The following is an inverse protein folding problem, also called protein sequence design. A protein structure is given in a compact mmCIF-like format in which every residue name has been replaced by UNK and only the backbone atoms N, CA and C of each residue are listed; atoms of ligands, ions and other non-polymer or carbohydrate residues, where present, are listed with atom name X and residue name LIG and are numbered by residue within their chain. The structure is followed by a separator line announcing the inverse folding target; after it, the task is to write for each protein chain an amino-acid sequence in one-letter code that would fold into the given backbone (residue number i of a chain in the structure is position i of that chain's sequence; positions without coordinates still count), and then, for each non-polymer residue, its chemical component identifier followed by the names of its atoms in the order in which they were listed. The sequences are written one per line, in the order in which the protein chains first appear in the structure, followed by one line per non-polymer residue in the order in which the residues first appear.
data_IF_770125830809
#
_entry.id   IF_770125830809
#
_cell.length_a   1.000
_cell.length_b   1.000
_cell.length_c   1.000
_cell.angle_alpha   90.00
_cell.angle_beta   90.00
_cell.angle_gamma   90.00
#
_symmetry.space_group_name_H-M   'P 1'
#
loop_
_entity.id
_entity.type
_entity.pdbx_description
1 polymer ?
#
# COMPACT_ATOMS: atom_id res chain seq x y z
N UNK A 1 -70.21 6.12 17.39
CA UNK A 1 -69.56 5.25 17.53
C UNK A 1 -68.16 5.03 16.67
N UNK A 2 -66.83 5.38 16.68
CA UNK A 2 -65.76 5.66 15.40
C UNK A 2 -65.39 4.64 15.36
N UNK A 3 -64.86 3.76 14.66
CA UNK A 3 -63.97 2.76 14.58
C UNK A 3 -62.39 3.38 14.64
N UNK A 4 -61.36 2.98 16.06
CA UNK A 4 -59.95 3.51 15.43
C UNK A 4 -59.22 2.23 14.78
N UNK A 5 -58.78 2.41 13.98
CA UNK A 5 -58.12 1.30 13.14
C UNK A 5 -56.83 1.76 13.36
N UNK A 6 -55.76 1.15 13.70
CA UNK A 6 -54.45 1.43 14.52
C UNK A 6 -53.63 0.83 13.14
N UNK A 7 -52.56 2.06 12.91
CA UNK A 7 -51.39 1.30 11.47
C UNK A 7 -50.20 0.47 11.96
N UNK A 8 -50.79 -0.85 12.04
CA UNK A 8 -49.29 -1.41 12.62
C UNK A 8 -48.31 -1.54 11.68
N UNK A 9 -46.85 -0.43 11.79
CA UNK A 9 -45.80 -0.63 11.13
C UNK A 9 -44.92 -1.56 11.30
N UNK A 10 -45.08 -3.06 10.23
CA UNK A 10 -44.06 -4.12 10.61
C UNK A 10 -42.85 -3.83 9.77
N UNK A 11 -41.68 -3.16 10.93
CA UNK A 11 -40.30 -2.67 9.86
C UNK A 11 -39.49 -4.51 10.44
N UNK A 12 -39.93 -4.79 9.05
CA UNK A 12 -39.41 -6.34 9.20
C UNK A 12 -37.68 -5.81 8.96
N UNK A 13 -36.82 -6.28 10.47
CA UNK A 13 -34.91 -6.54 10.22
C UNK A 13 -35.05 -7.19 10.08
N UNK A 14 -34.41 -7.66 8.60
CA UNK A 14 -33.62 -9.27 7.71
C UNK A 14 -32.63 -8.69 8.59
N UNK A 15 -32.50 -9.64 9.65
CA UNK A 15 -30.97 -10.26 10.80
C UNK A 15 -30.47 -11.08 9.85
N UNK A 16 -29.37 -10.89 9.18
CA UNK A 16 -28.43 -11.94 8.85
C UNK A 16 -27.39 -12.06 9.89
N UNK A 17 -27.60 -13.43 10.49
CA UNK A 17 -26.62 -14.12 11.80
C UNK A 17 -25.73 -14.74 11.40
N UNK A 18 -24.39 -14.81 11.72
CA UNK A 18 -23.40 -14.94 11.10
C UNK A 18 -22.76 -15.12 12.65
N UNK A 19 -21.92 -16.52 12.99
CA UNK A 19 -21.20 -16.99 13.78
C UNK A 19 -19.94 -15.79 14.39
N UNK A 20 -20.51 -15.41 15.86
CA UNK A 20 -19.55 -14.36 16.06
C UNK A 20 -19.54 -13.01 15.60
N UNK A 21 -20.66 -12.81 14.55
CA UNK A 21 -20.60 -11.36 14.38
C UNK A 21 -20.27 -10.58 15.21
N UNK A 22 -19.28 -9.39 14.90
CA UNK A 22 -19.10 -8.37 15.36
C UNK A 22 -19.85 -7.23 14.45
N UNK A 23 -20.41 -6.31 14.50
CA UNK A 23 -21.23 -5.80 13.12
C UNK A 23 -20.80 -4.20 13.27
N UNK A 24 -20.27 -3.97 12.43
CA UNK A 24 -19.66 -2.33 11.84
C UNK A 24 -20.97 -1.40 11.28
N UNK A 25 -20.43 -0.42 11.33
CA UNK A 25 -21.50 0.14 10.90
C UNK A 25 -21.32 0.31 9.63
N UNK A 26 -22.70 0.37 9.02
CA UNK A 26 -22.66 0.76 7.67
C UNK A 26 -21.69 2.15 6.73
N UNK A 27 -21.76 3.01 7.53
CA UNK A 27 -20.62 3.29 7.05
C UNK A 27 -19.49 4.02 8.17
N UNK A 28 -17.97 3.82 7.17
CA UNK A 28 -17.26 3.10 8.06
C UNK A 28 -16.37 4.24 8.85
N UNK A 29 -16.02 4.35 9.99
CA UNK A 29 -15.69 5.06 11.11
C UNK A 29 -14.32 5.59 10.54
N UNK A 30 -13.81 6.86 10.98
CA UNK A 30 -12.23 7.21 10.51
C UNK A 30 -11.62 7.32 11.20
N UNK A 31 -10.07 6.00 11.61
CA UNK A 31 -8.96 6.24 12.61
C UNK A 31 -8.57 7.90 12.65
N UNK A 32 -7.96 8.00 14.42
CA UNK A 32 -8.47 9.45 15.27
C UNK A 32 -9.26 10.17 14.60
N UNK A 33 -10.44 10.05 14.34
CA UNK A 33 -11.86 10.87 14.24
C UNK A 33 -12.49 11.60 15.89
N UNK A 34 -12.95 12.42 16.34
CA UNK A 34 -13.37 12.96 17.11
C UNK A 34 -14.54 11.60 17.06
N UNK A 35 -15.27 11.20 16.33
CA UNK A 35 -16.42 9.90 16.48
C UNK A 35 -15.53 8.92 17.05
N UNK A 36 -14.55 8.72 17.22
CA UNK A 36 -13.95 6.97 18.39
C UNK A 36 -13.81 7.72 19.31
N UNK A 37 -14.60 8.79 20.25
CA UNK A 37 -14.87 9.16 21.92
C UNK A 37 -16.34 8.31 21.64
N UNK A 38 -16.90 7.85 21.00
CA UNK A 38 -17.95 6.44 20.70
C UNK A 38 -17.54 5.01 20.67
N UNK A 39 -16.05 5.18 20.19
CA UNK A 39 -15.54 3.53 19.70
C UNK A 39 -15.41 2.89 20.46
N UNK A 40 -15.94 3.17 21.74
CA UNK A 40 -15.83 2.22 23.08
C UNK A 40 -17.18 1.43 22.60
N UNK A 41 -18.16 1.76 22.06
CA UNK A 41 -19.56 1.04 21.33
C UNK A 41 -19.51 0.24 19.93
N UNK A 42 -18.27 0.39 19.34
CA UNK A 42 -18.18 0.18 17.76
C UNK A 42 -16.71 -0.84 17.99
N UNK A 43 -16.33 -0.82 19.00
CA UNK A 43 -15.02 -1.78 19.43
C UNK A 43 -13.71 -1.42 18.37
N UNK A 44 -13.04 -2.71 18.59
CA UNK A 44 -11.45 -2.70 17.88
C UNK A 44 -11.55 -2.71 16.51
N UNK A 45 -12.91 -4.09 16.13
CA UNK A 45 -12.88 -4.66 14.39
C UNK A 45 -12.85 -3.91 13.78
N UNK A 46 -13.85 -2.66 13.98
CA UNK A 46 -14.03 -1.65 12.66
C UNK A 46 -13.08 -0.84 12.59
N UNK A 47 -12.83 -0.21 13.21
CA UNK A 47 -11.60 0.84 12.77
C UNK A 47 -9.90 0.69 14.19
N UNK A 48 -9.44 0.99 14.04
CA UNK A 48 -8.21 0.70 14.60
C UNK A 48 -8.34 2.40 15.39
N UNK A 49 -7.43 1.66 16.39
CA UNK A 49 -8.16 2.42 17.96
C UNK A 49 -6.69 1.78 19.13
N UNK A 50 -6.18 2.19 20.35
CA UNK A 50 -6.43 3.70 20.26
C UNK A 50 -5.45 3.88 19.38
N UNK A 51 -4.59 3.15 18.65
CA UNK A 51 -3.41 3.73 17.62
C UNK A 51 -4.56 4.01 16.53
N UNK A 52 -4.75 4.68 15.96
CA UNK A 52 -5.56 4.89 14.70
C UNK A 52 -4.51 5.71 13.61
N UNK A 53 -3.13 6.35 13.90
CA UNK A 53 -2.42 7.14 13.61
C UNK A 53 -1.33 6.20 12.62
N UNK A 54 -1.44 6.06 11.50
CA UNK A 54 -0.02 5.07 10.85
C UNK A 54 1.00 5.99 10.25
N UNK A 55 2.23 5.88 9.68
CA UNK A 55 3.05 6.10 8.90
C UNK A 55 3.75 5.00 8.23
N UNK A 56 4.21 5.19 7.10
CA UNK A 56 4.68 4.10 6.02
C UNK A 56 6.10 5.08 5.92
N UNK A 57 7.85 4.88 6.24
CA UNK A 57 8.52 5.44 6.11
C UNK A 57 9.42 4.38 5.27
N UNK A 58 9.80 5.10 3.81
CA UNK A 58 10.53 4.86 3.46
C UNK A 58 12.32 5.47 3.15
N UNK A 59 12.92 4.74 2.82
CA UNK A 59 14.53 4.78 2.63
C UNK A 59 14.93 5.05 1.58
N UNK A 60 15.97 6.03 1.04
CA UNK A 60 16.84 6.34 -0.09
C UNK A 60 17.88 5.52 0.29
N UNK A 61 18.14 4.42 -0.86
CA UNK A 61 19.37 4.18 -1.01
C UNK A 61 19.86 4.18 -1.80
N UNK A 62 20.88 4.96 -1.45
CA UNK A 62 22.04 5.71 -2.57
C UNK A 62 22.85 4.55 -3.72
N UNK A 63 23.47 3.60 -2.82
CA UNK A 63 23.95 2.67 -3.59
C UNK A 63 23.55 1.80 -4.68
N UNK A 64 21.83 1.87 -4.25
CA UNK A 64 20.91 0.87 -5.42
C UNK A 64 20.63 1.91 -6.04
N UNK A 65 20.59 2.78 -5.65
CA UNK A 65 19.79 4.17 -6.70
C UNK A 65 18.44 4.18 -6.60
N UNK A 66 17.47 3.86 -5.82
CA UNK A 66 16.41 3.41 -5.32
C UNK A 66 15.63 3.67 -4.16
N UNK A 67 14.23 3.68 -3.78
CA UNK A 67 13.53 3.89 -2.66
C UNK A 67 13.53 2.36 -2.25
N UNK A 68 13.52 2.20 -1.13
CA UNK A 68 13.35 0.86 -0.54
C UNK A 68 11.82 0.63 -0.03
N UNK A 69 11.40 -0.77 0.09
CA UNK A 69 10.05 -0.59 0.65
C UNK A 69 9.98 0.01 2.34
N UNK A 70 8.96 0.37 2.90
CA UNK A 70 8.75 1.45 3.31
C UNK A 70 8.85 0.66 5.10
N UNK A 71 8.68 1.31 5.92
CA UNK A 71 8.59 0.89 7.29
C UNK A 71 7.24 0.83 7.91
N UNK A 72 6.46 0.18 8.12
CA UNK A 72 5.35 0.43 8.82
C UNK A 72 5.04 1.19 9.88
N UNK A 73 4.68 1.85 10.95
CA UNK A 73 4.73 2.65 12.36
C UNK A 73 3.21 2.71 12.56
N UNK A 74 2.52 2.31 13.72
CA UNK A 74 1.26 2.77 14.72
C UNK A 74 1.77 3.74 15.23
N UNK A 75 1.01 4.94 15.62
CA UNK A 75 1.33 6.25 16.29
C UNK A 75 0.21 6.29 16.89
N UNK A 76 0.04 7.11 18.09
CA UNK A 76 -1.18 7.86 19.19
C UNK A 76 -1.87 8.83 17.98
N UNK A 77 -2.57 9.05 17.97
CA UNK A 77 -3.56 10.13 17.32
C UNK A 77 -3.26 11.66 17.96
N UNK A 78 -1.99 12.03 18.34
CA UNK A 78 -1.83 12.87 18.73
C UNK A 78 0.03 13.01 17.82
N UNK A 79 -0.10 11.87 17.67
CA UNK A 79 1.55 12.01 16.60
C UNK A 79 2.51 11.47 17.62
N UNK A 80 2.29 10.80 18.66
CA UNK A 80 3.18 10.15 19.51
C UNK A 80 3.27 8.67 19.26
N UNK A 81 4.67 8.12 19.79
CA UNK A 81 5.03 6.83 19.60
C UNK A 81 4.08 6.32 20.24
N UNK A 82 3.47 4.99 19.88
CA UNK A 82 2.56 3.83 19.90
C UNK A 82 3.70 2.54 20.41
N UNK A 83 3.30 2.01 21.57
CA UNK A 83 3.54 0.48 21.67
C UNK A 83 2.47 0.03 22.46
N UNK A 84 1.97 -1.53 21.80
CA UNK A 84 1.11 -2.39 22.36
C UNK A 84 1.85 -3.78 22.91
N UNK A 85 1.45 -4.83 24.09
CA UNK A 85 1.75 -5.81 24.04
C UNK A 85 2.03 -6.52 22.99
N UNK A 86 2.84 -6.97 22.76
CA UNK A 86 3.18 -7.99 21.44
C UNK A 86 3.13 -9.62 22.05
N UNK A 87 1.86 -10.44 21.04
CA UNK A 87 1.41 -11.46 21.68
C UNK A 87 2.49 -12.04 21.00
N UNK A 88 3.41 -13.19 21.65
CA UNK A 88 4.60 -14.08 21.30
C UNK A 88 4.12 -15.57 20.33
N UNK A 89 2.80 -15.54 20.51
CA UNK A 89 2.10 -16.70 19.76
C UNK A 89 2.42 -16.59 18.87
N UNK A 90 1.91 -15.06 18.40
CA UNK A 90 1.60 -14.72 16.99
C UNK A 90 2.81 -14.01 16.16
N UNK A 91 4.09 -14.60 16.89
CA UNK A 91 5.79 -13.98 16.13
C UNK A 91 5.84 -14.80 15.55
N UNK A 92 6.46 -14.50 13.92
CA UNK A 92 7.00 -15.46 13.42
C UNK A 92 8.41 -15.31 12.35
N UNK A 93 9.00 -16.70 12.02
CA UNK A 93 10.30 -16.52 11.54
C UNK A 93 10.28 -15.66 10.20
N UNK A 94 11.40 -15.48 9.66
CA UNK A 94 11.63 -15.69 8.23
C UNK A 94 11.33 -16.54 7.41
N UNK A 95 11.41 -17.88 7.90
CA UNK A 95 11.36 -18.75 7.43
C UNK A 95 9.97 -19.18 7.04
N UNK A 96 9.09 -19.31 8.03
CA UNK A 96 7.55 -19.26 8.44
C UNK A 96 6.84 -18.77 7.93
N UNK A 97 7.19 -17.24 7.79
CA UNK A 97 6.76 -16.13 7.03
C UNK A 97 6.62 -16.33 5.15
N UNK A 98 8.11 -16.67 5.17
CA UNK A 98 8.31 -16.83 3.46
C UNK A 98 8.12 -18.39 3.05
N UNK A 99 7.49 -19.31 3.68
CA UNK A 99 6.50 -20.33 3.63
C UNK A 99 5.69 -20.17 3.22
N UNK A 100 4.72 -19.42 4.20
CA UNK A 100 2.81 -18.79 4.09
C UNK A 100 3.05 -17.80 2.76
N UNK A 101 4.34 -17.12 2.65
CA UNK A 101 3.76 -16.21 0.83
C UNK A 101 3.86 -16.82 -0.05
N UNK A 102 4.84 -18.04 0.11
CA UNK A 102 5.11 -18.61 -0.75
C UNK A 102 3.75 -19.45 -1.38
N UNK A 103 2.74 -20.31 -0.31
CA UNK A 103 1.84 -20.72 -0.80
C UNK A 103 1.32 -19.80 -0.73
N UNK A 104 1.06 -18.53 -0.28
CA UNK A 104 -0.09 -17.45 -0.55
C UNK A 104 0.20 -17.15 -2.29
N UNK A 105 1.47 -17.33 -2.87
CA UNK A 105 1.49 -16.85 -4.54
C UNK A 105 0.38 -17.52 -5.41
N UNK A 106 -0.81 -18.33 -4.77
CA UNK A 106 -1.49 -18.98 -5.98
C UNK A 106 -3.03 -17.60 -6.19
N UNK A 107 -2.59 -16.30 -5.96
CA UNK A 107 -2.92 -15.21 -6.63
C UNK A 107 -2.70 -14.79 -7.85
N UNK A 108 -3.06 -15.63 -9.13
CA UNK A 108 -3.20 -15.33 -10.17
C UNK A 108 -3.87 -13.99 -10.61
N UNK A 109 -3.81 -12.97 -10.17
CA UNK A 109 -3.95 -11.51 -10.78
C UNK A 109 -2.34 -10.83 -10.76
N UNK A 110 -2.51 -10.35 -12.57
CA UNK A 110 -1.47 -10.38 -12.99
C UNK A 110 -1.09 -8.89 -12.80
N UNK A 111 0.70 -9.05 -11.55
CA UNK A 111 1.03 -7.21 -11.61
C UNK A 111 1.53 -7.43 -10.13
N UNK A 112 2.96 -7.95 -10.87
CA UNK A 112 4.09 -7.08 -9.57
C UNK A 112 4.06 -6.30 -8.25
N UNK A 113 4.15 -7.48 -7.62
CA UNK A 113 4.17 -7.27 -6.19
C UNK A 113 5.39 -6.17 -6.11
N UNK A 114 5.11 -5.02 -5.01
CA UNK A 114 6.44 -4.34 -5.34
C UNK A 114 6.99 -4.39 -3.61
N UNK A 115 6.62 -4.46 -3.01
CA UNK A 115 7.62 -5.31 -1.95
C UNK A 115 8.24 -6.88 -2.42
N UNK A 116 7.56 -7.49 -2.96
CA UNK A 116 8.53 -8.62 -3.10
C UNK A 116 9.67 -7.70 -4.58
N UNK A 117 9.46 -6.27 -5.56
CA UNK A 117 10.34 -6.35 -6.04
C UNK A 117 11.71 -5.64 -5.24
N UNK A 118 11.06 -4.90 -4.17
CA UNK A 118 11.80 -4.28 -3.35
C UNK A 118 12.87 -4.83 -2.79
N UNK A 119 12.35 -6.16 -2.20
CA UNK A 119 13.18 -7.01 -1.01
C UNK A 119 13.11 -8.55 -1.43
N UNK A 120 12.94 -8.18 -2.42
CA UNK A 120 13.31 -9.36 -3.52
C UNK A 120 14.20 -11.15 -2.89
N UNK A 121 15.20 -10.87 -2.22
CA UNK A 121 16.08 -11.94 -1.45
C UNK A 121 15.59 -12.32 0.01
N UNK A 122 14.56 -11.83 0.15
CA UNK A 122 14.06 -11.58 1.77
C UNK A 122 13.18 -11.23 2.85
N UNK A 123 12.27 -11.41 1.90
CA UNK A 123 10.53 -10.73 1.36
C UNK A 123 10.11 -11.81 2.95
N UNK A 124 10.89 -12.93 3.36
CA UNK A 124 9.77 -13.35 4.95
C UNK A 124 10.23 -12.41 5.96
N UNK A 125 11.83 -12.15 6.05
CA UNK A 125 12.33 -11.35 6.88
C UNK A 125 12.12 -10.12 7.18
N UNK A 126 11.84 -9.02 6.10
CA UNK A 126 10.91 -7.80 5.96
C UNK A 126 9.83 -8.14 6.10
N UNK A 127 8.86 -8.85 5.73
CA UNK A 127 7.43 -9.27 6.80
C UNK A 127 7.60 -9.49 7.89
N UNK A 128 8.34 -10.44 8.21
CA UNK A 128 8.14 -10.86 9.56
C UNK A 128 8.44 -9.68 10.57
N UNK A 129 9.62 -8.82 10.50
CA UNK A 129 10.27 -7.93 10.75
C UNK A 129 8.67 -6.85 10.96
N UNK A 130 8.17 -6.51 9.65
CA UNK A 130 7.12 -5.48 10.06
C UNK A 130 6.15 -5.88 11.19
N UNK A 131 5.61 -7.45 10.39
CA UNK A 131 4.01 -7.98 11.29
C UNK A 131 4.63 -7.80 12.75
N UNK A 132 6.19 -8.11 13.34
CA UNK A 132 6.24 -8.30 14.85
C UNK A 132 6.62 -6.88 15.84
N UNK A 133 6.92 -5.46 14.76
CA UNK A 133 7.08 -4.12 15.26
C UNK A 133 5.87 -3.72 14.95
N UNK A 134 4.97 -3.97 14.26
CA UNK A 134 3.48 -3.27 14.04
C UNK A 134 2.94 -3.95 13.48
N UNK A 135 2.20 -4.71 13.15
CA UNK A 135 1.36 -5.80 12.09
C UNK A 135 0.21 -6.32 13.65
N UNK A 136 1.50 -6.97 14.69
CA UNK A 136 0.82 -7.23 15.81
C UNK A 136 0.02 -6.57 16.54
N UNK A 137 -0.23 -4.77 16.87
CA UNK A 137 -0.61 -4.09 17.21
C UNK A 137 -1.47 -3.29 16.59
N UNK A 138 -1.92 -3.84 15.34
CA UNK A 138 -3.24 -3.35 14.88
C UNK A 138 -4.82 -4.26 15.21
N UNK A 139 -5.37 -3.49 16.05
CA UNK A 139 -6.31 -4.05 16.88
C UNK A 139 -7.35 -4.51 16.23
N UNK A 140 -7.64 -4.13 14.50
CA UNK A 140 -8.36 -4.90 13.78
C UNK A 140 -8.17 -6.14 13.08
N UNK A 141 -6.85 -6.54 13.06
CA UNK A 141 -6.26 -7.57 12.76
C UNK A 141 -6.13 -9.03 13.60
N UNK A 142 -6.39 -8.06 15.00
CA UNK A 142 -6.67 -9.29 16.43
C UNK A 142 -7.57 -10.67 15.96
N UNK A 143 -7.07 -11.63 16.81
CA UNK A 143 -7.77 -12.98 16.54
C UNK A 143 -9.23 -12.93 16.69
N UNK A 144 -9.46 -12.04 17.95
CA UNK A 144 -10.97 -11.83 17.82
C UNK A 144 -11.87 -11.33 16.86
N UNK A 145 -11.40 -10.60 15.88
CA UNK A 145 -11.18 -9.81 14.50
C UNK A 145 -11.17 -10.78 13.41
N UNK A 146 -10.89 -11.53 12.96
CA UNK A 146 -10.78 -12.35 12.17
C UNK A 146 -11.18 -14.01 12.04
N UNK A 147 -11.94 -14.39 11.45
CA UNK A 147 -12.54 -15.65 11.85
C UNK A 147 -11.95 -16.73 11.01
N UNK A 148 -10.91 -16.87 11.18
CA UNK A 148 -10.01 -17.86 10.76
C UNK A 148 -8.53 -17.97 11.33
N UNK A 149 -7.56 -19.15 10.52
CA UNK A 149 -6.56 -19.18 10.84
C UNK A 149 -5.43 -18.27 11.17
N UNK A 150 -4.39 -18.92 11.85
CA UNK A 150 -3.48 -17.62 12.42
C UNK A 150 -2.85 -16.95 11.87
N UNK A 151 -2.48 -16.89 10.77
CA UNK A 151 -1.75 -16.52 9.48
C UNK A 151 -2.60 -15.52 8.81
N UNK A 152 -3.75 -15.47 8.89
CA UNK A 152 -4.90 -14.73 8.03
C UNK A 152 -4.60 -13.48 8.00
N UNK A 153 -4.31 -12.91 9.20
CA UNK A 153 -4.04 -11.49 9.54
C UNK A 153 -3.19 -11.27 9.54
N UNK A 154 -1.59 -11.98 9.50
CA UNK A 154 -0.65 -11.81 8.90
C UNK A 154 -0.93 -11.62 6.99
N UNK A 155 -1.47 -12.34 6.20
CA UNK A 155 -1.35 -12.46 5.06
C UNK A 155 -2.96 -10.67 4.69
N UNK A 156 -3.57 -10.50 5.61
CA UNK A 156 -4.41 -9.32 5.21
C UNK A 156 -2.66 -8.26 5.50
N UNK A 157 -2.00 -8.18 6.32
CA UNK A 157 -1.12 -7.23 6.60
C UNK A 157 -0.05 -7.05 5.38
N UNK A 158 0.18 -8.65 5.12
CA UNK A 158 1.08 -8.31 3.81
C UNK A 158 0.24 -7.69 2.56
N UNK A 159 -1.02 -7.90 2.15
CA UNK A 159 -1.46 -7.21 1.19
C UNK A 159 -1.33 -5.80 1.28
N UNK A 160 -1.69 -5.07 3.04
CA UNK A 160 -1.33 -4.06 2.80
C UNK A 160 -0.06 -3.43 2.95
N UNK A 161 0.44 -4.15 3.23
CA UNK A 161 2.18 -3.41 2.81
C UNK A 161 2.62 -3.19 1.51
N UNK A 162 1.70 -4.33 0.26
CA UNK A 162 1.86 -4.51 -1.35
C UNK A 162 1.67 -3.03 -1.49
N UNK A 163 0.28 -3.09 -1.08
CA UNK A 163 -0.82 -1.61 -1.93
C UNK A 163 -0.25 -0.43 -1.27
N UNK A 164 0.38 -0.30 0.51
CA UNK A 164 1.11 1.22 0.72
C UNK A 164 2.86 1.23 -0.44
N UNK A 165 3.43 0.09 -0.51
CA UNK A 165 4.16 0.38 -1.30
C UNK A 165 3.82 0.66 -2.87
N UNK A 166 2.76 0.41 -3.51
CA UNK A 166 2.33 0.73 -5.01
C UNK A 166 1.60 1.83 -4.86
N UNK A 167 0.95 2.55 -4.08
CA UNK A 167 0.13 3.83 -3.66
C UNK A 167 1.47 4.86 -3.12
N UNK A 168 2.53 4.38 -2.80
CA UNK A 168 3.60 5.35 -2.43
C UNK A 168 5.21 5.87 -3.49
N UNK A 169 4.59 5.68 -4.47
CA UNK A 169 6.47 6.10 -5.07
C UNK A 169 6.33 7.49 -5.05
N UNK A 170 7.30 7.30 -3.90
CA UNK A 170 8.28 8.28 -4.25
C UNK A 170 9.27 8.91 -4.90
N UNK A 171 9.83 7.99 -6.40
CA UNK A 171 10.65 8.58 -6.58
C UNK A 171 9.70 9.56 -8.05
N UNK A 172 8.37 8.76 -8.32
CA UNK A 172 7.25 9.44 -8.94
C UNK A 172 6.87 11.02 -8.68
N UNK A 173 6.80 10.95 -7.11
CA UNK A 173 6.10 11.95 -6.69
C UNK A 173 6.83 13.29 -6.87
N UNK A 174 8.37 12.92 -6.73
CA UNK A 174 9.49 14.07 -6.77
C UNK A 174 9.13 14.26 -8.04
N UNK A 175 9.74 13.48 -9.19
CA UNK A 175 9.64 13.78 -10.64
C UNK A 175 8.19 14.39 -10.83
N UNK A 176 7.47 14.74 -10.31
CA UNK A 176 6.50 15.03 -10.72
C UNK A 176 6.75 17.06 -10.89
N UNK A 177 7.60 17.39 -9.88
CA UNK A 177 8.16 18.78 -9.71
C UNK A 177 9.29 19.03 -10.07
N UNK A 178 9.87 17.93 -11.33
CA UNK A 178 11.25 17.84 -11.17
C UNK A 178 12.01 17.69 -10.27
N UNK A 179 11.92 17.06 -9.47
CA UNK A 179 12.97 16.42 -8.69
C UNK A 179 13.60 15.39 -8.88
N UNK A 180 15.00 15.22 -9.36
CA UNK A 180 15.67 13.74 -9.21
C UNK A 180 17.23 13.69 -9.03
N UNK A 181 17.29 12.43 -8.94
CA UNK A 181 18.94 12.58 -7.93
C UNK A 181 19.85 12.82 -8.89
N UNK A 182 20.80 13.92 -7.98
CA UNK A 182 22.03 15.07 -8.83
C UNK A 182 23.12 14.53 -8.00
N UNK A 183 24.22 14.57 -8.21
CA UNK A 183 25.69 15.17 -7.77
C UNK A 183 25.77 16.21 -7.52
N UNK A 184 25.56 17.36 -8.02
CA UNK A 184 25.69 18.85 -8.08
C UNK A 184 24.35 19.23 -7.68
N UNK A 185 23.22 19.08 -8.03
CA UNK A 185 21.81 19.62 -7.77
C UNK A 185 21.35 19.45 -6.23
N UNK A 186 20.83 20.47 -5.39
CA UNK A 186 20.06 20.01 -4.28
C UNK A 186 18.72 21.25 -4.50
N UNK A 187 17.83 20.76 -3.16
CA UNK A 187 16.59 21.50 -3.10
C UNK A 187 16.30 22.45 -2.18
N UNK A 188 15.27 23.25 -2.01
CA UNK A 188 14.30 23.42 -1.11
C UNK A 188 13.50 22.77 -0.34
N UNK A 189 12.95 22.60 0.90
CA UNK A 189 12.47 22.26 1.69
C UNK A 189 10.94 21.87 1.41
N UNK A 190 10.36 23.01 1.44
CA UNK A 190 9.22 22.80 1.11
C UNK A 190 8.70 22.49 -0.13
N UNK A 191 9.97 22.71 -1.42
CA UNK A 191 9.30 21.92 -2.82
C UNK A 191 9.26 20.61 -2.82
N UNK A 192 10.34 20.08 -1.69
CA UNK A 192 10.26 18.15 -1.84
C UNK A 192 8.95 18.32 -0.91
N UNK A 193 8.56 18.68 0.20
CA UNK A 193 6.88 18.86 0.63
C UNK A 193 5.91 18.41 -0.06
N UNK A 194 6.06 19.45 -0.79
CA UNK A 194 4.89 20.09 -2.12
C UNK A 194 4.72 18.49 -2.91
N UNK A 195 6.08 18.64 -3.57
CA UNK A 195 5.68 17.10 -4.29
C UNK A 195 5.34 16.21 -3.61
N UNK A 196 5.82 15.61 -2.28
CA UNK A 196 5.81 14.68 -1.53
C UNK A 196 3.82 14.47 -1.31
N UNK A 197 3.70 15.69 -0.81
CA UNK A 197 2.16 15.64 -0.51
C UNK A 197 0.74 16.24 -1.74
N UNK A 198 1.41 16.40 -2.86
CA UNK A 198 0.53 16.58 -3.78
C UNK A 198 0.59 15.37 -4.37
N UNK A 199 1.84 14.43 -4.56
CA UNK A 199 2.25 12.98 -5.25
C UNK A 199 1.41 11.81 -4.31
N UNK A 200 1.49 12.27 -3.25
CA UNK A 200 0.64 10.99 -1.91
C UNK A 200 -1.00 11.25 -1.68
N UNK A 201 -1.30 12.33 -2.62
CA UNK A 201 -3.19 12.41 -2.43
C UNK A 201 -3.55 12.76 -0.82
N UNK A 202 -2.42 14.33 -0.18
CA UNK A 202 -2.44 14.79 0.81
C UNK A 202 -2.74 13.87 2.00
N UNK A 203 -1.83 12.66 1.68
CA UNK A 203 -1.28 11.86 3.15
C UNK A 203 -0.01 12.55 3.41
N UNK A 204 0.22 12.99 4.62
CA UNK A 204 1.01 14.14 4.98
C UNK A 204 2.03 13.33 5.40
N UNK A 205 3.39 14.24 4.39
CA UNK A 205 4.56 14.04 4.36
C UNK A 205 5.82 14.53 5.35
N UNK A 206 6.59 13.70 5.63
CA UNK A 206 7.95 14.25 6.83
C UNK A 206 9.21 13.84 5.59
N UNK A 207 9.79 14.34 6.15
CA UNK A 207 11.46 14.04 5.56
C UNK A 207 12.47 13.94 6.26
N UNK A 208 13.62 13.12 6.45
CA UNK A 208 14.80 13.04 7.51
C UNK A 208 16.09 13.07 6.30
N UNK A 209 16.44 13.98 7.09
CA UNK A 209 18.17 14.42 6.19
C UNK A 209 19.47 13.37 7.22
N UNK A 210 20.59 12.58 6.50
CA UNK A 210 21.71 12.33 7.33
C UNK A 210 22.49 14.07 7.06
N UNK A 211 23.02 14.42 7.74
CA UNK A 211 23.69 15.88 7.24
C UNK A 211 22.58 17.00 6.14
N UNK A 212 23.03 16.73 5.30
CA UNK A 212 22.18 17.67 4.18
C UNK A 212 21.63 16.34 3.54
N UNK A 213 21.81 15.21 3.03
CA UNK A 213 21.17 14.40 1.94
C UNK A 213 20.27 13.80 2.54
N UNK A 214 19.26 13.70 1.74
CA UNK A 214 17.97 13.19 2.09
C UNK A 214 17.72 11.64 2.07
N UNK A 215 17.45 11.09 3.27
CA UNK A 215 17.80 9.37 3.47
C UNK A 215 16.30 9.06 4.05
N UNK A 216 15.25 9.54 4.52
CA UNK A 216 13.80 9.12 5.26
C UNK A 216 12.71 9.92 4.23
N UNK A 217 11.56 9.38 3.82
CA UNK A 217 10.37 9.82 3.67
C UNK A 217 9.18 9.11 3.84
N UNK A 218 8.80 9.87 5.77
CA UNK A 218 7.42 9.03 6.22
C UNK A 218 6.10 10.12 5.46
N UNK A 219 5.37 8.98 4.97
CA UNK A 219 3.77 9.44 4.72
C UNK A 219 2.73 9.24 5.88
N UNK A 220 2.29 10.17 6.26
CA UNK A 220 0.96 9.89 7.54
C UNK A 220 0.10 9.87 7.35
N UNK A 221 -0.82 9.04 7.42
CA UNK A 221 -2.87 8.33 7.16
C UNK A 221 -3.13 7.95 8.40
N UNK A 222 -4.85 7.92 8.12
CA UNK A 222 -5.47 7.23 9.01
C UNK A 222 -6.41 6.37 7.76
N UNK A 223 -7.10 5.27 8.70
CA UNK A 223 -7.47 4.21 7.71
C UNK A 223 -9.19 4.52 8.12
N UNK A 224 -9.93 4.23 6.78
CA UNK A 224 -11.43 4.04 6.97
C UNK A 224 -11.69 2.78 6.87
N UNK A 225 -12.51 2.70 8.47
CA UNK A 225 -12.90 1.24 8.63
C UNK A 225 -11.99 0.49 9.02
N UNK A 226 -11.82 -1.30 9.19
CA UNK A 226 -10.67 -1.76 9.67
C UNK A 226 -9.44 -1.81 8.41
N UNK A 227 -8.21 -1.57 9.09
CA UNK A 227 -7.27 -1.83 8.42
C UNK A 227 -7.06 -2.57 6.88
N UNK A 228 -7.25 -3.61 7.00
CA UNK A 228 -7.62 -4.84 6.19
C UNK A 228 -8.68 -4.62 4.89
N UNK A 229 -9.17 -3.12 4.89
CA UNK A 229 -10.20 -2.97 3.87
C UNK A 229 -9.35 -1.90 2.69
N UNK A 230 -7.96 -1.29 3.48
CA UNK A 230 -7.31 -0.63 2.35
C UNK A 230 -7.66 0.45 2.41
N UNK A 231 -8.56 1.21 2.66
CA UNK A 231 -8.91 2.96 2.54
C UNK A 231 -8.35 3.44 3.37
N UNK A 232 -6.62 3.82 3.08
CA UNK A 232 -5.49 4.46 3.78
C UNK A 232 -6.20 6.33 3.42
N UNK A 233 -6.69 7.30 3.94
CA UNK A 233 -7.05 8.56 3.60
C UNK A 233 -5.98 9.29 4.02
N UNK A 234 -6.05 11.05 3.59
CA UNK A 234 -5.32 11.80 4.47
C UNK A 234 -5.60 12.14 6.24
N UNK A 235 -4.97 12.26 6.64
CA UNK A 235 -5.07 12.43 8.75
C UNK A 235 -5.53 13.68 8.43
N UNK A 236 -6.83 14.65 8.04
CA UNK A 236 -7.38 15.56 8.03
C UNK A 236 -7.99 16.04 9.52
N UNK A 237 -8.41 14.78 10.43
CA UNK A 237 -8.32 15.06 11.55
C UNK A 237 -7.67 15.14 12.97
N UNK A 238 -6.56 14.88 12.55
CA UNK A 238 -5.68 14.66 13.41
C UNK A 238 -4.47 16.14 13.30
N UNK A 239 -4.65 16.26 14.91
CA UNK A 239 -4.20 17.93 15.16
C UNK A 239 -2.58 17.60 15.76
N UNK A 240 -1.72 18.49 14.49
CA UNK A 240 -0.26 18.00 14.75
C UNK A 240 0.08 19.39 15.87
N UNK A 241 1.05 18.41 16.92
CA UNK A 241 1.62 19.43 17.54
C UNK A 241 2.76 20.37 17.13
N UNK A 242 3.32 21.56 17.65
CA UNK A 242 4.58 21.97 16.52
C UNK A 242 5.78 21.07 17.38
N UNK A 243 5.94 20.02 18.32
CA UNK A 243 6.51 19.95 17.96
C UNK A 243 6.89 18.18 17.09
N UNK A 244 6.06 18.02 16.57
CA UNK A 244 5.74 17.03 15.31
C UNK A 244 6.60 17.30 14.20
N UNK A 245 6.55 18.68 13.95
CA UNK A 245 7.35 19.31 12.18
C UNK A 245 8.95 19.11 12.45
N UNK A 246 9.80 18.48 13.54
CA UNK A 246 11.01 18.89 13.49
C UNK A 246 11.81 17.55 12.49
N UNK A 247 11.98 18.03 11.25
CA UNK A 247 12.39 17.52 10.03
C UNK A 247 13.96 17.76 10.50
N UNK A 248 14.74 16.86 10.19
CA UNK A 248 16.31 16.94 10.34
C UNK A 248 16.69 17.96 8.92
N UNK A 249 15.92 17.62 8.14
CA UNK A 249 16.71 18.47 7.20
C UNK A 249 16.73 20.16 7.04
N UNK A 250 17.86 21.05 6.18
CA UNK A 250 17.91 21.73 5.98
C UNK A 250 16.91 22.95 5.30
N UNK A 251 16.43 23.83 5.25
CA UNK A 251 15.72 24.60 4.86
C UNK A 251 15.69 24.82 3.33
N UNK A 252 17.16 24.67 2.96
CA UNK A 252 17.84 24.54 1.73
C UNK A 252 18.80 23.81 1.18
N UNK A 253 19.29 23.70 0.24
CA UNK A 253 20.81 22.85 -0.22
C UNK A 253 20.67 21.34 0.46
N UNK A 254 19.21 20.68 0.07
CA UNK A 254 18.96 19.13 0.41
C UNK A 254 19.22 18.47 -0.80
N UNK A 255 20.56 17.72 -0.69
CA UNK A 255 20.99 16.91 -1.82
C UNK A 255 19.89 15.46 -1.63
N UNK A 256 19.65 15.18 -3.05
CA UNK A 256 19.29 13.61 -3.59
C UNK A 256 20.06 12.89 -4.28
N UNK A 257 20.91 12.19 -3.63
CA UNK A 257 22.21 12.23 -4.93
C UNK A 257 21.78 10.56 -4.94
N UNK A 258 22.63 10.82 -6.51
CA UNK A 258 21.85 9.54 -7.48
C UNK A 258 22.84 8.16 -6.87
N UNK A 259 22.71 7.12 -7.53
CA UNK A 259 23.83 6.23 -7.68
C UNK A 259 25.40 6.47 -7.54
N UNK A 260 26.15 5.95 -6.75
CA UNK A 260 27.91 6.38 -7.43
C UNK A 260 27.81 5.84 -8.33
N UNK A 261 28.54 6.59 -9.44
CA UNK A 261 29.26 6.23 -10.69
C UNK A 261 30.58 5.13 -10.25
N UNK A 262 30.59 4.23 -9.84
CA UNK A 262 31.29 3.57 -9.54
C UNK A 262 32.83 3.91 -10.80
N UNK A 263 33.66 3.72 -10.59
CA UNK A 263 34.28 4.99 -11.74
C UNK A 263 34.81 3.83 -12.90
N UNK A 264 34.49 3.74 -13.77
CA UNK A 264 34.60 2.84 -14.73
C UNK A 264 35.64 3.54 -15.48
N UNK A 265 36.57 3.59 -15.16
CA UNK A 265 38.11 3.83 -16.22
C UNK A 265 38.30 2.58 -17.16
N UNK A 266 36.94 2.57 -18.03
CA UNK A 266 37.07 2.57 -19.25
C UNK A 266 37.73 3.36 -19.95
N UNK A 267 39.43 2.99 -20.25
CA UNK A 267 40.39 3.45 -21.27
C UNK A 267 39.45 3.21 -22.80
N UNK A 268 39.31 4.11 -22.98
CA UNK A 268 38.57 4.19 -24.44
C UNK A 268 39.78 4.84 -24.97
N UNK A 269 40.34 3.85 -25.30
CA UNK A 269 41.70 4.92 -26.61
C UNK A 269 41.06 4.58 -27.74
N UNK A 270 41.17 6.27 -28.17
CA UNK A 270 39.90 6.26 -29.11
C UNK A 270 40.80 5.90 -30.78
N UNK A 271 40.45 4.58 -31.20
CA UNK A 271 40.73 4.15 -32.30
C UNK A 271 40.25 2.24 -32.79
N UNK A 272 38.57 2.94 -32.73
CA UNK A 272 38.32 1.64 -33.46
C UNK A 272 37.11 2.00 -34.35
N UNK A 273 37.23 2.43 -35.33
CA UNK A 273 35.37 2.94 -36.21
C UNK A 273 34.51 1.97 -36.58
N UNK A 274 34.01 1.85 -35.29
CA UNK A 274 32.34 0.53 -35.84
C UNK A 274 31.48 1.29 -36.38
N UNK A 275 30.95 0.51 -37.48
CA UNK A 275 30.15 1.18 -38.56
C UNK A 275 28.57 0.73 -37.62
N UNK A 276 28.31 1.93 -37.65
CA UNK A 276 26.84 1.35 -37.51
C UNK A 276 25.52 0.23 -38.53
N UNK A 277 25.64 -0.64 -37.54
CA UNK A 277 24.29 -1.51 -39.01
C UNK A 277 22.38 -1.38 -38.37
N UNK A 278 22.45 -0.43 -39.07
CA UNK A 278 20.84 0.02 -38.88
C UNK A 278 20.14 -1.27 -38.26
N UNK A 279 18.98 -1.51 -37.36
CA UNK A 279 18.34 -2.44 -37.17
C UNK A 279 16.70 -2.39 -37.39
N UNK A 280 16.26 -3.04 -37.85
CA UNK A 280 14.61 -2.49 -38.24
C UNK A 280 13.51 -2.00 -37.29
N UNK A 281 12.84 -0.87 -37.14
CA UNK A 281 11.41 -0.92 -36.40
C UNK A 281 10.57 -1.36 -36.18
N UNK A 282 10.48 -1.90 -35.21
CA UNK A 282 9.82 -2.56 -34.22
C UNK A 282 8.20 -1.53 -34.59
N UNK A 283 7.21 -1.77 -35.48
CA UNK A 283 5.77 -1.13 -34.72
C UNK A 283 5.26 -1.09 -33.62
N UNK A 284 5.14 -0.21 -32.58
CA UNK A 284 4.29 -0.05 -31.44
C UNK A 284 2.55 -0.36 -31.87
N UNK A 285 2.40 -0.65 -30.77
CA UNK A 285 0.62 -1.67 -30.55
C UNK A 285 -0.43 -0.42 -30.72
N UNK A 286 -1.30 -0.34 -31.20
CA UNK A 286 -2.17 1.13 -30.96
C UNK A 286 -3.15 0.82 -29.54
N UNK A 287 -3.39 2.42 -29.05
CA UNK A 287 -3.43 2.28 -27.89
C UNK A 287 -5.26 2.57 -27.92
N UNK A 288 -5.95 2.01 -28.75
CA UNK A 288 -7.27 2.69 -28.69
C UNK A 288 -8.39 1.13 -28.53
N UNK A 289 -7.90 0.05 -28.04
CA UNK A 289 -9.19 -0.93 -28.02
C UNK A 289 -8.99 -1.35 -26.41
N UNK A 290 -8.80 -0.62 -25.84
CA UNK A 290 -8.91 -1.25 -24.09
C UNK A 290 -10.02 -0.43 -23.30
N UNK A 291 -11.30 -0.93 -23.65
CA UNK A 291 -12.68 -0.78 -22.68
C UNK A 291 -12.54 -0.74 -21.41
N UNK A 292 -12.21 0.46 -20.85
CA UNK A 292 -12.36 0.55 -19.39
C UNK A 292 -13.77 0.30 -18.77
N UNK A 293 -13.75 -0.20 -18.24
CA UNK A 293 -15.15 -0.93 -17.74
C UNK A 293 -15.06 -0.30 -16.14
N UNK A 294 -16.64 0.97 -16.03
CA UNK A 294 -16.37 1.99 -14.87
C UNK A 294 -17.44 0.65 -13.73
N UNK A 295 -17.01 0.57 -12.71
CA UNK A 295 -17.85 -0.09 -11.55
C UNK A 295 -18.47 0.59 -11.13
N UNK A 296 -20.41 0.35 -10.76
CA UNK A 296 -20.89 1.13 -9.91
C UNK A 296 -21.13 0.44 -8.89
N UNK A 297 -21.26 1.33 -7.58
CA UNK A 297 -21.67 1.24 -6.45
C UNK A 297 -22.67 -0.02 -6.45
N UNK A 298 -23.35 -0.96 -5.35
CA UNK A 298 -24.72 -1.50 -5.43
C UNK A 298 -24.94 -2.80 -5.78
N UNK A 299 -24.32 -3.76 -6.36
CA UNK A 299 -24.31 -4.89 -6.78
C UNK A 299 -22.96 -6.05 -5.83
N UNK A 300 -23.81 -7.12 -4.50
CA UNK A 300 -23.42 -8.32 -4.75
C UNK A 300 -22.47 -8.99 -5.19
N UNK A 301 -20.97 -9.49 -5.08
CA UNK A 301 -20.34 -10.23 -5.65
C UNK A 301 -21.00 -11.45 -6.50
N UNK A 302 -21.11 -11.63 -7.38
CA UNK A 302 -21.40 -12.75 -7.73
C UNK A 302 -20.34 -13.92 -7.26
N UNK A 303 -21.28 -15.87 -7.46
CA UNK A 303 -21.36 -16.31 -6.85
C UNK A 303 -19.44 -17.11 -7.43
N UNK A 304 -18.39 -17.67 -7.02
CA UNK A 304 -17.75 -18.40 -7.55
C UNK A 304 -17.85 -19.51 -8.71
N UNK A 305 -19.32 -19.93 -8.80
CA UNK A 305 -19.49 -20.43 -10.15
C UNK A 305 -19.23 -19.88 -11.35
N UNK A 306 -19.80 -18.82 -11.51
CA UNK A 306 -19.89 -18.11 -13.10
C UNK A 306 -18.96 -17.71 -13.60
N UNK A 307 -17.41 -17.51 -12.93
CA UNK A 307 -16.32 -17.70 -13.77
C UNK A 307 -15.93 -18.98 -14.48
N UNK A 308 -16.55 -19.92 -14.21
CA UNK A 308 -15.59 -21.50 -15.57
C UNK A 308 -15.71 -21.08 -16.63
N UNK A 309 -17.47 -20.79 -17.04
CA UNK A 309 -18.02 -20.77 -18.24
C UNK A 309 -17.49 -19.69 -19.11
N UNK A 310 -16.85 -18.57 -18.76
CA UNK A 310 -16.14 -17.86 -19.50
C UNK A 310 -14.67 -17.42 -20.17
N UNK A 311 -14.17 -19.24 -20.04
CA UNK A 311 -12.92 -19.05 -20.24
C UNK A 311 -12.87 -20.38 -21.44
N UNK A 312 -14.09 -21.17 -21.47
CA UNK A 312 -13.82 -22.28 -22.33
C UNK A 312 -14.67 -21.62 -23.91
N UNK A 313 -15.06 -19.81 -23.95
CA UNK A 313 -15.37 -19.71 -25.02
C UNK A 313 -14.31 -18.72 -25.73
N UNK A 314 -13.14 -18.73 -25.47
CA UNK A 314 -12.40 -18.02 -25.76
C UNK A 314 -10.96 -18.80 -26.98
N UNK A 315 -11.08 -20.18 -26.25
CA UNK A 315 -10.18 -21.43 -26.48
C UNK A 315 -10.47 -21.82 -28.00
N UNK A 316 -11.88 -22.27 -28.23
CA UNK A 316 -12.56 -22.46 -29.44
C UNK A 316 -12.04 -21.41 -30.82
N UNK A 317 -11.21 -20.91 -30.63
CA UNK A 317 -11.37 -19.60 -31.98
C UNK A 317 -9.91 -19.43 -32.86
N UNK A 318 -8.70 -20.69 -33.11
CA UNK A 318 -8.18 -20.48 -34.08
C UNK A 318 -7.28 -21.36 -34.20
N UNK A 319 -8.12 -22.86 -35.06
CA UNK A 319 -7.65 -24.14 -35.39
C UNK A 319 -8.71 -24.70 -36.48
N UNK A 320 -8.68 -24.54 -37.88
CA UNK A 320 -7.18 -24.54 -38.71
C UNK A 320 -7.99 -24.17 -40.59
N UNK A 321 -7.10 -23.65 -40.81
CA UNK A 321 -6.74 -23.62 -42.31
C UNK A 321 -5.59 -23.36 -43.48
N UNK A 322 -5.07 -23.68 -43.76
CA UNK A 322 -4.98 -25.05 -44.42
C UNK A 322 -4.12 -24.99 -45.81
N UNK A 323 -3.52 -25.96 -45.63
CA UNK A 323 -2.47 -25.67 -47.44
C UNK A 323 -2.41 -27.52 -47.50
N UNK A 324 -2.84 -27.83 -48.95
CA UNK A 324 -2.28 -28.97 -49.60
C UNK A 324 -1.24 -28.19 -50.55
N UNK A 325 -0.46 -29.04 -50.60
CA UNK A 325 -0.37 -29.39 -51.56
C UNK A 325 1.19 -29.99 -52.29
N UNK A 326 1.25 -31.34 -52.63
CA UNK A 326 2.77 -31.87 -53.71
C UNK A 326 3.77 -32.95 -52.47
#
# INVERSE_FOLDING_TARGET
MLPSIRLSLVLGIVVAQLANGFQCPNDPLVSCSEGLRQGEEFGSCCVSHPAGLFSYTQTWDSEQGRWLAGHLRLLNCDGSEFRCEVDPARQYDANTVSAWLGHAGDHTDDGQHRVALAEKADIGRYVAQQWSGSGLCISTLSPSCTTSDSQFGLRLFYRALDTLSSALDTSRFLATKRIYPSEEGSYDRNRLLEALFDGAEGKHPYIECEGDALKHVEYRFVTRGPFQDLYFEPPHHVRWSTRDSHTSCPLKGIKYLPKPSHGRTDRFNASASLKVKQLPEKRTPNLKSLKFFKYRHGQRMPDEKVWRTSAEAADAGNVSRGHDEL
#
